data_IF_361054235512
#
_entry.id   IF_361054235512
#
_cell.length_a   1.000
_cell.length_b   1.000
_cell.length_c   1.000
_cell.angle_alpha   90.00
_cell.angle_beta   90.00
_cell.angle_gamma   90.00
#
_symmetry.space_group_name_H-M   'P 1'
#
loop_
_entity.id
_entity.type
_entity.pdbx_description
1 polymer ?
#
# COMPACT_ATOMS: atom_id res chain seq x y z
N UNK A 1 13.51 23.19 21.31
CA UNK A 1 13.81 22.06 20.96
C UNK A 1 13.03 22.28 19.39
N UNK A 2 13.21 21.26 18.13
CA UNK A 2 13.71 21.47 16.91
C UNK A 2 12.36 20.77 17.28
N UNK A 3 11.30 21.31 16.60
CA UNK A 3 9.88 20.10 16.33
C UNK A 3 10.07 19.33 15.22
N UNK A 4 10.87 17.80 15.77
CA UNK A 4 10.20 16.59 14.71
C UNK A 4 8.65 16.28 14.08
N UNK A 5 8.66 16.01 13.01
CA UNK A 5 7.26 15.89 12.22
C UNK A 5 8.11 14.29 11.78
N UNK A 6 6.92 13.44 12.06
CA UNK A 6 6.93 12.01 11.70
C UNK A 6 5.68 11.58 11.05
N UNK A 7 5.77 11.35 10.17
CA UNK A 7 4.84 11.02 9.22
C UNK A 7 4.38 9.87 8.48
N UNK A 8 3.26 9.10 9.04
CA UNK A 8 3.13 7.51 8.75
C UNK A 8 2.27 7.02 7.33
N UNK A 9 2.72 6.52 6.44
CA UNK A 9 2.01 5.94 5.14
C UNK A 9 2.23 4.97 5.00
N UNK A 10 0.66 3.74 5.06
CA UNK A 10 0.45 2.88 4.78
C UNK A 10 0.34 2.65 2.77
N UNK A 11 1.42 2.29 2.49
CA UNK A 11 1.71 1.63 1.09
C UNK A 11 1.18 0.57 0.61
N UNK A 12 0.57 -0.14 1.58
CA UNK A 12 -0.33 -1.47 0.83
C UNK A 12 -0.97 -1.99 2.54
N UNK A 13 -1.95 -2.65 2.56
CA UNK A 13 -2.64 -3.06 4.15
C UNK A 13 -3.45 -4.63 3.30
N UNK A 14 -2.84 -5.12 2.34
CA UNK A 14 -3.70 -6.29 1.87
C UNK A 14 -2.57 -7.47 2.40
N UNK A 15 -3.20 -8.77 2.52
CA UNK A 15 -2.43 -9.93 2.58
C UNK A 15 -1.00 -10.14 1.41
N UNK A 16 -0.45 -11.16 1.63
CA UNK A 16 0.28 -11.66 0.35
C UNK A 16 -0.15 -11.68 -1.48
N UNK A 17 -0.91 -12.04 -0.92
CA UNK A 17 -1.95 -12.04 -2.50
C UNK A 17 -2.61 -10.96 -3.20
N UNK A 18 -2.97 -9.67 -2.31
CA UNK A 18 -3.16 -8.64 -2.91
C UNK A 18 -4.81 -8.55 -2.38
N UNK A 19 -5.49 -7.53 -2.78
CA UNK A 19 -7.15 -7.34 -3.54
C UNK A 19 -6.82 -6.43 -4.75
N UNK A 20 -7.47 -6.52 -6.06
CA UNK A 20 -7.89 -7.88 -6.19
C UNK A 20 -7.36 -9.34 -6.39
N UNK A 21 -8.07 -10.33 -5.67
CA UNK A 21 -7.19 -11.63 -5.55
C UNK A 21 -7.78 -12.09 -7.44
N UNK A 22 -6.72 -13.16 -7.75
CA UNK A 22 -6.83 -13.36 -8.92
C UNK A 22 -8.12 -14.49 -8.98
N UNK A 23 -7.74 -15.60 -8.34
CA UNK A 23 -9.18 -16.51 -8.03
C UNK A 23 -10.41 -16.15 -8.17
N UNK A 24 -10.42 -14.94 -7.25
CA UNK A 24 -11.93 -14.41 -7.72
C UNK A 24 -12.39 -13.78 -8.76
N UNK A 25 -10.93 -13.32 -10.27
CA UNK A 25 -11.72 -12.57 -11.35
C UNK A 25 -11.79 -14.06 -12.25
N UNK A 26 -10.96 -14.75 -11.78
CA UNK A 26 -11.03 -16.05 -13.05
C UNK A 26 -11.97 -17.03 -12.93
N UNK A 27 -12.67 -17.22 -11.41
CA UNK A 27 -13.43 -18.35 -10.84
C UNK A 27 -15.00 -17.94 -11.37
N UNK A 28 -15.50 -16.77 -11.49
CA UNK A 28 -16.91 -16.32 -11.25
C UNK A 28 -17.36 -15.87 -9.96
N UNK A 29 -16.76 -15.93 -8.54
CA UNK A 29 -16.89 -15.88 -7.72
C UNK A 29 -17.95 -14.81 -7.06
N UNK A 30 -18.70 -13.94 -8.40
CA UNK A 30 -18.98 -12.82 -7.89
C UNK A 30 -18.53 -11.89 -6.66
N UNK A 31 -17.69 -11.55 -6.28
CA UNK A 31 -16.87 -10.92 -4.51
C UNK A 31 -17.19 -9.89 -5.42
N UNK A 32 -18.00 -8.68 -4.47
CA UNK A 32 -18.18 -7.47 -4.74
C UNK A 32 -16.82 -6.44 -5.03
N UNK A 33 -16.03 -7.44 -3.78
CA UNK A 33 -14.49 -6.30 -3.47
C UNK A 33 -13.83 -6.47 -4.33
N UNK A 34 -13.48 -7.99 -4.76
CA UNK A 34 -12.31 -8.28 -5.89
C UNK A 34 -13.31 -7.30 -7.12
N UNK A 35 -14.20 -7.24 -7.54
CA UNK A 35 -14.45 -6.50 -8.57
C UNK A 35 -14.51 -5.17 -8.78
N UNK A 36 -14.74 -4.71 -7.55
CA UNK A 36 -14.63 -3.24 -7.33
C UNK A 36 -13.16 -2.88 -7.39
N UNK A 37 -12.67 -3.31 -6.69
CA UNK A 37 -10.86 -3.20 -6.42
C UNK A 37 -9.91 -3.36 -7.50
N UNK A 38 -10.58 -3.68 -9.15
CA UNK A 38 -10.61 -3.83 -10.45
C UNK A 38 -9.75 -1.95 -10.67
N UNK A 39 -10.95 -1.43 -10.31
CA UNK A 39 -11.07 0.48 -10.46
C UNK A 39 -9.65 0.60 -9.81
N UNK A 40 -8.86 1.94 -10.59
CA UNK A 40 -7.69 1.99 -9.68
C UNK A 40 -7.60 2.47 -8.86
N UNK A 41 -8.55 3.50 -8.61
CA UNK A 41 -8.61 4.80 -7.45
C UNK A 41 -9.96 3.42 -6.07
N UNK A 42 -9.89 2.59 -6.38
CA UNK A 42 -10.85 1.92 -5.33
C UNK A 42 -10.24 1.86 -3.96
N UNK A 43 -10.46 2.57 -3.01
CA UNK A 43 -10.15 2.00 -1.50
C UNK A 43 -10.18 0.33 -1.11
N UNK A 44 -10.75 -0.87 -1.98
CA UNK A 44 -11.12 -1.91 -1.58
C UNK A 44 -8.79 -3.07 -2.63
N UNK A 45 -8.92 -2.20 -3.70
CA UNK A 45 -7.42 -2.22 -3.78
C UNK A 45 -6.31 -2.18 -2.79
N UNK A 46 -5.85 -3.15 -2.41
CA UNK A 46 -4.85 -3.44 -1.74
C UNK A 46 -3.92 -4.49 -1.95
N UNK A 47 -2.57 -3.38 -2.05
CA UNK A 47 -1.28 -4.22 -2.17
C UNK A 47 -0.88 -4.47 -0.67
N UNK A 48 0.22 -5.75 -1.33
CA UNK A 48 0.75 -6.16 0.21
C UNK A 48 1.47 -4.89 1.21
N UNK A 49 1.38 -5.67 2.82
CA UNK A 49 1.59 -4.41 3.83
C UNK A 49 2.78 -4.46 3.57
N UNK A 50 2.66 -2.95 3.28
CA UNK A 50 3.97 -2.00 3.69
C UNK A 50 3.72 -0.54 4.36
N UNK A 51 4.82 -0.07 4.37
CA UNK A 51 4.52 1.00 5.63
C UNK A 51 5.81 1.67 5.14
N UNK A 52 5.60 2.99 4.62
CA UNK A 52 6.30 4.85 4.70
C UNK A 52 6.61 5.17 5.95
N UNK A 53 7.43 5.48 6.60
CA UNK A 53 7.92 6.37 8.03
C UNK A 53 8.63 7.41 6.69
N UNK A 54 8.01 8.69 7.35
CA UNK A 54 9.01 9.52 7.03
C UNK A 54 9.16 10.66 8.03
N UNK A 55 10.38 11.09 8.58
CA UNK A 55 11.21 11.92 9.44
C UNK A 55 11.56 12.99 8.94
N UNK A 56 10.72 14.27 9.48
CA UNK A 56 11.24 15.54 9.11
C UNK A 56 11.67 16.59 9.64
N UNK A 57 13.34 16.74 10.45
CA UNK A 57 13.89 18.08 11.20
C UNK A 57 14.14 19.16 10.32
N UNK A 58 14.24 20.30 10.61
CA UNK A 58 14.29 21.41 10.24
C UNK A 58 16.00 21.46 9.68
N UNK A 59 16.46 20.39 9.24
CA UNK A 59 18.10 20.43 8.47
C UNK A 59 18.32 18.59 8.27
N UNK A 60 17.07 17.97 8.21
CA UNK A 60 17.33 16.32 7.99
C UNK A 60 15.75 15.96 7.64
N UNK A 61 15.56 15.35 6.34
CA UNK A 61 14.65 14.19 5.55
C UNK A 61 15.15 13.30 6.02
N UNK A 62 14.44 12.20 6.20
CA UNK A 62 14.78 10.92 6.27
C UNK A 62 13.38 9.71 6.02
N UNK A 63 13.43 9.06 4.95
CA UNK A 63 12.18 8.33 4.31
C UNK A 63 13.08 6.20 4.90
N UNK A 64 11.97 6.01 5.96
CA UNK A 64 12.07 4.57 6.28
C UNK A 64 11.23 3.62 5.71
N UNK A 65 11.37 2.60 5.04
CA UNK A 65 10.22 2.23 4.21
C UNK A 65 10.43 0.89 4.80
N UNK A 66 9.46 -0.28 5.15
CA UNK A 66 9.56 -1.32 5.88
C UNK A 66 8.42 -2.05 4.54
N UNK A 67 9.12 -3.26 4.80
CA UNK A 67 8.30 -4.66 3.97
C UNK A 67 8.42 -4.16 2.45
N UNK A 68 9.35 -4.33 1.55
CA UNK A 68 9.63 -4.10 0.44
C UNK A 68 9.76 -5.35 -0.63
N UNK A 69 8.31 -5.99 -0.91
CA UNK A 69 8.15 -6.97 -1.51
C UNK A 69 8.06 -6.39 -3.09
N UNK A 70 8.58 -7.27 -3.94
CA UNK A 70 8.32 -6.83 -5.61
C UNK A 70 7.61 -5.96 -6.03
N UNK A 71 6.28 -5.77 -5.28
CA UNK A 71 5.06 -4.82 -6.05
C UNK A 71 5.36 -3.49 -6.00
N UNK A 72 6.57 -3.26 -4.81
CA UNK A 72 6.82 -1.89 -4.47
C UNK A 72 7.30 -1.01 -5.87
N UNK A 73 8.15 -1.79 -6.91
CA UNK A 73 8.17 -1.02 -7.83
C UNK A 73 7.25 0.10 -9.20
N UNK A 74 6.33 -0.72 -8.82
CA UNK A 74 5.14 0.33 -9.65
C UNK A 74 4.34 1.25 -8.55
N UNK A 75 5.10 2.10 -7.83
CA UNK A 75 4.95 3.58 -7.23
C UNK A 75 5.45 4.63 -8.00
N UNK A 76 5.10 4.87 -9.32
CA UNK A 76 5.24 5.81 -10.03
C UNK A 76 3.53 7.05 -10.39
#
# INVERSE_FOLDING_TARGET
MSKQNIEIVFLGTGTSEGIPRVSCLTNDSNCKVCNDAIKPNSKNRRLNTSLLVKINKQTLQKNIIFDAESFFINLQ
#
